data_IF_325960941761
#
_entry.id   IF_325960941761
#
_cell.length_a   1.000
_cell.length_b   1.000
_cell.length_c   1.000
_cell.angle_alpha   90.00
_cell.angle_beta   90.00
_cell.angle_gamma   90.00
#
_symmetry.space_group_name_H-M   'P 1'
#
loop_
_entity.id
_entity.type
_entity.pdbx_description
1 polymer ?
#
# COMPACT_ATOMS: atom_id res chain seq x y z
N UNK A 1 9.41 15.01 -4.88
CA UNK A 1 8.94 13.85 -4.22
C UNK A 1 7.30 12.98 -4.78
N UNK A 2 7.41 12.03 -5.39
CA UNK A 2 6.02 11.59 -5.55
C UNK A 2 5.44 10.83 -4.21
N UNK A 3 4.15 10.56 -4.70
CA UNK A 3 3.03 10.20 -3.41
C UNK A 3 3.31 8.83 -3.00
N UNK A 4 3.48 8.89 -2.27
CA UNK A 4 4.04 7.04 -1.37
C UNK A 4 2.96 6.79 -0.54
N UNK A 5 2.00 5.04 -0.90
CA UNK A 5 1.51 5.16 0.00
C UNK A 5 1.74 3.86 0.53
N UNK A 6 1.24 3.96 2.15
CA UNK A 6 1.69 2.73 2.83
C UNK A 6 0.59 1.78 2.37
N UNK A 7 0.91 0.20 2.54
CA UNK A 7 0.09 -0.83 2.94
C UNK A 7 0.17 -1.35 4.62
N UNK A 8 -0.74 -1.14 5.27
CA UNK A 8 -1.08 -1.34 6.80
C UNK A 8 -1.63 -2.49 7.41
N UNK A 9 -1.32 -3.17 8.48
CA UNK A 9 -2.59 -3.89 8.76
C UNK A 9 -1.60 -4.83 9.50
N UNK A 10 -2.39 -6.09 10.77
CA UNK A 10 -1.41 -6.73 11.42
C UNK A 10 -1.08 -8.33 10.49
N UNK A 11 -0.50 -8.98 11.05
CA UNK A 11 0.50 -10.29 10.57
C UNK A 11 -0.98 -10.90 9.74
N UNK A 12 -0.77 -11.62 8.80
CA UNK A 12 -1.41 -12.82 8.04
C UNK A 12 -3.01 -11.95 7.79
N UNK A 13 -3.06 -10.70 7.86
CA UNK A 13 -4.52 -10.23 7.02
C UNK A 13 -4.47 -10.03 5.86
N UNK A 14 -3.64 -10.86 4.61
CA UNK A 14 -3.30 -10.65 3.44
C UNK A 14 -2.68 -9.41 2.71
N UNK A 15 -1.40 -8.54 3.50
CA UNK A 15 -1.07 -7.08 2.96
C UNK A 15 -0.67 -7.66 1.66
N UNK A 16 0.89 -8.75 1.68
CA UNK A 16 1.34 -8.64 0.76
C UNK A 16 0.63 -9.34 -0.47
N UNK A 17 -0.54 -10.13 0.10
CA UNK A 17 -1.40 -10.38 -1.47
C UNK A 17 -1.82 -9.49 -2.08
N UNK A 18 -2.28 -8.34 -0.85
CA UNK A 18 -2.99 -7.38 -1.83
C UNK A 18 -1.83 -6.82 -2.80
N UNK A 19 -0.53 -6.03 -1.74
CA UNK A 19 0.11 -5.39 -2.35
C UNK A 19 0.94 -6.06 -3.58
N UNK A 20 1.01 -7.32 -3.66
CA UNK A 20 1.59 -7.99 -4.82
C UNK A 20 0.72 -7.85 -6.14
N UNK A 21 -0.88 -7.91 -5.68
CA UNK A 21 -1.56 -7.94 -6.76
C UNK A 21 -1.67 -6.54 -7.37
N UNK A 22 -1.72 -5.68 -6.39
CA UNK A 22 -1.81 -3.91 -6.96
C UNK A 22 -0.13 -3.44 -7.87
N UNK A 23 0.53 -4.47 -7.29
CA UNK A 23 1.85 -3.73 -7.93
C UNK A 23 2.37 -4.69 -9.46
N UNK A 24 1.45 -6.33 -9.10
CA UNK A 24 1.95 -6.40 -10.69
C UNK A 24 1.21 -6.49 -11.66
N UNK A 25 0.12 -6.07 -11.64
CA UNK A 25 -1.20 -5.56 -12.34
C UNK A 25 -0.74 -4.75 -13.98
N UNK A 26 0.61 -4.33 -13.62
CA UNK A 26 1.09 -3.35 -14.35
C UNK A 26 2.75 -3.71 -14.76
N UNK A 27 2.90 -4.19 -14.26
CA UNK A 27 4.51 -4.32 -14.25
C UNK A 27 5.08 -4.48 -15.77
N UNK A 28 4.64 -4.68 -16.94
CA UNK A 28 4.86 -4.35 -18.04
C UNK A 28 4.55 -2.77 -18.71
N UNK A 29 3.88 -2.26 -17.71
CA UNK A 29 4.50 -0.45 -18.04
C UNK A 29 5.31 0.13 -17.83
N UNK A 30 6.42 -0.68 -16.80
CA UNK A 30 7.46 0.10 -16.39
C UNK A 30 8.40 0.31 -17.34
N UNK A 31 8.77 1.38 -17.81
CA UNK A 31 9.57 2.51 -18.18
C UNK A 31 10.29 3.21 -17.08
N UNK A 32 10.02 2.77 -15.89
CA UNK A 32 9.48 3.97 -14.51
C UNK A 32 10.89 4.05 -14.14
N UNK A 33 11.82 5.08 -13.95
CA UNK A 33 13.29 5.48 -13.33
C UNK A 33 13.47 4.77 -11.75
N UNK A 34 12.51 4.78 -11.46
CA UNK A 34 12.72 3.84 -9.64
C UNK A 34 12.83 2.43 -9.54
N UNK A 35 14.16 1.86 -10.24
CA UNK A 35 14.34 0.56 -10.27
C UNK A 35 15.21 0.18 -9.27
N UNK A 36 15.25 0.60 -8.04
CA UNK A 36 15.60 0.36 -6.98
C UNK A 36 14.88 -0.48 -5.89
N UNK A 37 14.69 -1.96 -6.58
CA UNK A 37 13.47 -2.74 -5.96
C UNK A 37 14.24 -3.48 -4.44
N UNK A 38 13.70 -2.70 -3.51
CA UNK A 38 13.26 -3.48 -2.59
C UNK A 38 12.29 -4.37 -1.94
N UNK A 39 12.58 -5.08 -1.18
CA UNK A 39 11.68 -6.07 -1.19
C UNK A 39 10.02 -5.66 -0.64
N UNK A 40 9.85 -4.25 0.06
CA UNK A 40 8.88 -4.16 -0.06
C UNK A 40 8.32 -2.59 -0.49
N UNK A 41 8.80 -2.50 -1.55
CA UNK A 41 8.53 -1.24 -2.54
C UNK A 41 8.29 -1.40 -3.82
N UNK A 42 6.78 -1.02 -4.54
CA UNK A 42 6.43 -1.82 -5.51
C UNK A 42 6.03 -0.03 -6.11
N UNK A 43 5.63 -0.44 -7.19
CA UNK A 43 4.59 1.13 -8.30
C UNK A 43 3.26 0.07 -8.62
N UNK A 44 2.22 1.39 -8.14
CA UNK A 44 1.26 1.18 -8.36
C UNK A 44 0.57 1.93 -9.51
N UNK A 45 -0.79 1.89 -9.91
CA UNK A 45 -0.97 3.13 -10.86
C UNK A 45 -2.55 3.45 -10.58
N UNK A 46 -2.59 4.54 -10.14
CA UNK A 46 -3.99 5.28 -10.65
C UNK A 46 -4.50 5.66 -11.80
N UNK A 47 -5.56 5.52 -12.06
CA UNK A 47 -5.89 5.40 -13.49
C UNK A 47 -7.33 7.01 -13.32
N UNK A 48 -6.78 8.36 -14.04
CA UNK A 48 -7.57 9.44 -14.30
C UNK A 48 -8.13 9.75 -15.54
N UNK A 49 -9.20 10.42 -16.00
CA UNK A 49 -9.07 10.81 -17.59
C UNK A 49 -7.93 12.00 -17.78
N UNK A 50 -7.65 12.07 -18.70
CA UNK A 50 -6.21 12.20 -19.31
C UNK A 50 -6.51 13.65 -19.72
N UNK A 51 -6.39 14.84 -19.52
CA UNK A 51 -6.44 15.97 -19.54
C UNK A 51 -6.21 16.06 -21.68
N UNK A 52 -5.43 15.52 -22.27
CA UNK A 52 -5.56 15.26 -23.59
C UNK A 52 -6.67 15.30 -24.98
N UNK A 53 -7.74 14.48 -24.08
CA UNK A 53 -9.29 14.61 -24.48
C UNK A 53 -10.13 15.64 -24.60
N UNK A 54 -9.74 16.70 -23.16
CA UNK A 54 -10.15 18.24 -23.19
C UNK A 54 -9.74 18.94 -24.08
N UNK A 55 -8.24 19.16 -24.42
CA UNK A 55 -7.55 20.12 -24.81
C UNK A 55 -7.83 19.25 -26.21
N UNK A 56 -7.77 18.34 -26.74
CA UNK A 56 -7.89 17.17 -28.09
C UNK A 56 -6.22 17.57 -28.66
N UNK A 57 -5.41 17.59 -27.68
CA UNK A 57 -4.15 17.30 -28.43
C UNK A 57 -3.47 15.82 -28.14
N UNK A 58 -2.32 15.76 -28.85
CA UNK A 58 -1.86 14.10 -28.95
C UNK A 58 -0.93 14.20 -27.96
N UNK A 59 -1.13 12.94 -26.77
CA UNK A 59 -1.15 12.47 -25.35
C UNK A 59 0.61 12.38 -25.57
N UNK A 60 1.38 13.26 -24.99
CA UNK A 60 3.58 12.77 -24.68
C UNK A 60 3.33 12.94 -23.36
N UNK A 61 2.92 11.75 -22.24
CA UNK A 61 3.18 12.49 -21.14
C UNK A 61 5.06 12.09 -20.83
N UNK A 62 5.38 12.42 -20.20
CA UNK A 62 7.25 12.38 -19.10
C UNK A 62 7.18 11.41 -18.44
N UNK A 63 6.16 11.33 -17.01
CA UNK A 63 6.15 10.00 -15.90
C UNK A 63 5.00 9.63 -15.47
N UNK A 64 4.10 9.49 -16.67
CA UNK A 64 2.94 8.77 -16.61
C UNK A 64 3.02 8.15 -18.15
N UNK A 65 1.76 7.02 -18.24
CA UNK A 65 1.22 6.43 -19.56
C UNK A 65 0.15 6.94 -20.14
N UNK A 66 -0.40 7.32 -21.05
CA UNK A 66 -2.43 7.45 -21.44
C UNK A 66 -2.66 6.62 -22.83
N UNK A 67 -3.19 6.05 -22.24
CA UNK A 67 -4.24 4.75 -23.19
C UNK A 67 -5.19 5.42 -23.29
N UNK A 68 -5.68 5.63 -24.79
CA UNK A 68 -6.74 5.94 -24.75
C UNK A 68 -7.72 7.14 -24.05
N UNK A 69 -7.10 8.09 -23.70
CA UNK A 69 -7.70 9.05 -22.82
C UNK A 69 -7.82 8.41 -21.59
N UNK A 70 -7.13 7.66 -21.34
CA UNK A 70 -7.21 7.43 -19.67
C UNK A 70 -5.56 7.51 -19.88
N UNK A 71 -5.60 8.41 -18.00
CA UNK A 71 -3.83 8.29 -17.76
C UNK A 71 -3.79 7.99 -16.42
N UNK A 72 -2.77 7.19 -16.78
CA UNK A 72 -1.69 5.87 -15.41
C UNK A 72 -0.65 6.62 -14.95
N UNK A 73 -0.91 7.04 -13.89
CA UNK A 73 -0.66 7.67 -12.93
C UNK A 73 0.18 6.98 -11.75
N UNK A 74 1.59 6.82 -11.74
CA UNK A 74 2.52 5.75 -10.71
C UNK A 74 2.69 6.28 -9.30
N UNK A 75 2.56 5.52 -8.24
CA UNK A 75 2.13 6.02 -7.11
C UNK A 75 3.28 4.73 -6.29
N UNK A 76 4.09 5.30 -5.41
CA UNK A 76 4.93 4.21 -4.93
C UNK A 76 4.04 3.82 -4.06
N UNK A 77 3.83 2.47 -3.47
CA UNK A 77 3.35 1.57 -2.52
C UNK A 77 4.69 0.90 -1.82
N UNK A 78 4.34 0.73 -0.24
CA UNK A 78 5.19 0.40 0.60
C UNK A 78 4.29 -0.52 1.32
N UNK A 79 5.18 -2.00 1.23
CA UNK A 79 4.44 -2.92 1.76
C UNK A 79 5.30 -3.03 4.05
N UNK A 80 4.84 -2.65 4.40
CA UNK A 80 4.62 -1.89 5.80
C UNK A 80 4.55 -3.14 6.69
N UNK A 81 6.03 -3.73 7.09
CA UNK A 81 5.68 -5.09 8.12
C UNK A 81 4.63 -4.96 8.79
N UNK A 82 4.01 -5.81 9.33
CA UNK A 82 2.81 -6.13 10.16
C UNK A 82 2.84 -5.68 11.32
N UNK A 83 2.11 -5.15 11.78
CA UNK A 83 1.23 -3.91 12.80
C UNK A 83 0.79 -5.35 13.86
N UNK A 84 2.06 -5.00 15.17
CA UNK A 84 1.19 -6.22 16.14
C UNK A 84 1.60 -4.74 17.08
N UNK A 85 0.42 -5.41 18.55
CA UNK A 85 1.13 -4.18 19.83
C UNK A 85 2.00 -4.13 20.30
N UNK A 86 2.28 -3.07 20.48
CA UNK A 86 3.66 -2.93 21.46
C UNK A 86 4.85 -3.11 20.84
N UNK A 87 4.79 -3.44 19.08
CA UNK A 87 5.57 -2.87 17.94
C UNK A 87 6.75 -1.74 18.21
N UNK A 88 5.99 -0.58 19.10
CA UNK A 88 7.04 0.19 19.80
C UNK A 88 7.76 0.29 20.49
N UNK A 89 7.57 -0.39 21.45
CA UNK A 89 8.43 -1.08 22.64
C UNK A 89 9.59 -1.94 22.11
N UNK A 90 9.59 -2.24 21.22
CA UNK A 90 10.88 -3.33 20.75
C UNK A 90 11.87 -2.72 20.13
N UNK A 91 13.36 -2.69 20.59
CA UNK A 91 13.93 -2.10 20.10
C UNK A 91 14.65 -2.63 18.46
N UNK A 92 14.65 -1.85 17.33
CA UNK A 92 14.72 -2.31 16.40
C UNK A 92 13.80 -2.47 15.07
N UNK A 93 12.87 -3.20 15.41
CA UNK A 93 11.55 -3.48 14.13
C UNK A 93 10.93 -2.05 14.01
N UNK A 94 10.22 -1.36 15.50
CA UNK A 94 9.54 -0.18 15.47
C UNK A 94 9.99 0.79 15.06
N UNK A 95 11.61 0.95 14.83
CA UNK A 95 11.82 2.13 14.40
C UNK A 95 11.41 1.90 12.87
N UNK A 96 11.91 1.47 12.06
CA UNK A 96 11.64 1.34 10.68
C UNK A 96 10.29 1.37 10.08
N UNK A 97 9.29 0.45 10.93
CA UNK A 97 7.81 1.11 10.99
C UNK A 97 7.67 2.23 10.77
N UNK A 98 7.67 2.41 12.14
CA UNK A 98 7.46 4.30 12.38
C UNK A 98 8.33 5.40 11.14
N UNK A 99 9.38 4.57 10.38
CA UNK A 99 9.96 5.43 9.27
C UNK A 99 9.19 5.32 8.36
N UNK A 100 8.90 4.54 7.83
CA UNK A 100 7.96 3.51 6.43
C UNK A 100 6.80 4.77 6.71
N UNK A 101 6.16 4.27 7.77
CA UNK A 101 4.65 5.12 8.03
C UNK A 101 4.61 6.90 7.74
N UNK A 102 6.16 7.49 8.24
CA UNK A 102 6.52 9.07 8.00
C UNK A 102 6.21 9.40 6.49
N UNK A 103 6.86 8.25 5.55
CA UNK A 103 7.39 8.87 4.64
C UNK A 103 6.08 8.41 3.51
N UNK A 104 4.86 7.50 4.23
CA UNK A 104 3.65 7.63 3.39
C UNK A 104 3.29 8.67 3.46
N UNK A 105 2.39 9.34 2.02
CA UNK A 105 1.08 10.02 2.13
C UNK A 105 0.13 10.00 2.42
N UNK A 106 -0.24 8.64 2.20
CA UNK A 106 -1.34 8.26 2.96
C UNK A 106 -1.15 6.39 2.62
N UNK A 107 -2.42 6.48 4.32
CA UNK A 107 -2.07 4.34 4.08
C UNK A 107 -3.56 3.95 3.64
N UNK A 108 -3.29 2.62 3.29
CA UNK A 108 -4.15 1.43 3.47
C UNK A 108 -4.42 0.67 4.27
N UNK A 109 -5.19 0.59 5.09
CA UNK A 109 -5.10 -0.61 6.07
C UNK A 109 -6.34 -2.13 5.74
N UNK A 110 -5.35 -2.63 5.92
CA UNK A 110 -5.99 -4.10 5.95
C UNK A 110 -6.33 -4.97 6.77
N UNK A 111 -7.90 -4.96 6.64
CA UNK A 111 -8.58 -5.70 8.18
C UNK A 111 -8.70 -6.84 7.53
N UNK A 112 -8.66 -7.76 8.60
CA UNK A 112 -9.25 -9.38 8.60
C UNK A 112 -11.10 -9.06 9.27
N UNK A 113 -12.05 -8.66 8.18
CA UNK A 113 -12.97 -8.73 8.52
C UNK A 113 -14.02 -9.81 9.06
N UNK A 114 -13.62 -11.20 8.89
CA UNK A 114 -13.57 -12.11 9.23
C UNK A 114 -13.47 -12.66 11.01
N UNK A 115 -12.62 -11.63 11.34
CA UNK A 115 -12.39 -12.02 12.79
C UNK A 115 -11.60 -13.61 13.16
N UNK A 116 -11.04 -13.87 11.89
CA UNK A 116 -10.04 -15.43 12.10
C UNK A 116 -8.54 -14.86 12.50
N UNK A 117 -8.24 -13.74 12.36
CA UNK A 117 -6.78 -14.18 13.42
C UNK A 117 -7.05 -12.88 14.50
N UNK A 118 -6.62 -13.35 15.25
CA UNK A 118 -5.77 -12.68 16.93
C UNK A 118 -5.47 -11.49 16.80
N UNK A 119 -5.19 -10.17 17.75
CA UNK A 119 -4.56 -9.42 17.99
C UNK A 119 -3.06 -9.32 17.52
N UNK A 120 -2.43 -10.80 17.44
CA UNK A 120 -1.00 -10.91 17.31
C UNK A 120 -1.03 -11.13 15.45
N UNK A 121 -2.23 -11.27 14.91
CA UNK A 121 -2.13 -11.84 13.52
C UNK A 121 -2.11 -13.40 13.48
N UNK A 122 -2.35 -14.15 14.43
CA UNK A 122 -2.53 -16.00 14.51
C UNK A 122 -3.95 -16.24 14.26
N UNK A 123 -4.22 -17.14 14.03
CA UNK A 123 -5.88 -17.80 13.13
C UNK A 123 -6.27 -17.89 14.77
N UNK A 124 -7.09 -17.84 14.05
CA UNK A 124 -8.10 -18.10 15.50
C UNK A 124 -9.57 -18.94 14.87
N UNK A 125 -10.63 -19.04 15.70
CA UNK A 125 -12.02 -19.36 15.08
C UNK A 125 -12.25 -18.31 14.66
N UNK A 126 -13.27 -17.85 13.66
CA UNK A 126 -14.18 -17.35 12.65
C UNK A 126 -14.71 -16.56 13.81
N UNK A 127 -14.75 -15.24 13.95
CA UNK A 127 -15.35 -14.27 14.79
C UNK A 127 -15.11 -14.30 16.05
N UNK A 128 -13.67 -15.11 16.38
CA UNK A 128 -12.92 -15.10 17.55
C UNK A 128 -12.68 -13.40 18.14
N UNK A 129 -12.40 -12.97 17.15
CA UNK A 129 -11.67 -11.32 16.98
C UNK A 129 -12.37 -10.62 16.76
N UNK A 130 -12.77 -9.29 17.47
CA UNK A 130 -13.50 -8.19 16.76
C UNK A 130 -12.38 -7.44 16.07
N UNK A 131 -13.00 -6.97 14.70
CA UNK A 131 -12.33 -6.13 13.76
C UNK A 131 -11.79 -4.80 14.23
N UNK A 132 -13.07 -3.96 14.80
CA UNK A 132 -13.34 -2.51 15.23
C UNK A 132 -12.06 -2.28 15.87
N UNK A 133 -11.27 -3.51 16.55
CA UNK A 133 -9.95 -3.41 17.36
C UNK A 133 -9.03 -2.88 16.50
N UNK A 134 -8.63 -3.44 15.47
CA UNK A 134 -7.33 -3.35 15.33
C UNK A 134 -7.58 -2.09 14.15
N UNK A 135 -8.81 -1.49 13.79
CA UNK A 135 -8.94 -0.05 13.43
C UNK A 135 -8.80 0.72 13.89
N UNK A 136 -8.92 0.65 15.50
CA UNK A 136 -8.65 1.35 16.76
C UNK A 136 -7.78 1.35 17.05
N UNK A 137 -7.04 0.67 17.05
CA UNK A 137 -5.18 0.24 17.55
C UNK A 137 -4.22 1.16 16.23
N UNK A 138 -5.02 1.07 15.35
CA UNK A 138 -4.15 1.86 14.07
C UNK A 138 -4.65 3.36 14.04
N UNK A 139 -5.68 4.08 14.91
CA UNK A 139 -6.12 5.57 15.41
C UNK A 139 -5.03 5.75 16.24
N UNK A 140 -5.07 4.80 17.43
CA UNK A 140 -4.49 5.15 18.38
C UNK A 140 -2.41 5.18 18.33
N UNK A 141 -2.21 4.95 17.04
CA UNK A 141 -0.21 4.85 17.45
C UNK A 141 0.06 5.80 16.42
#
# INVERSE_FOLDING_TARGET
MGMQIGIVGKPNVGKTTFFNAATSAHAEMASYPFTTIDANKGVMYVRIPCPCREFNVTCNPHNSECRDGIRYVPIEAIDVAGLVPKAHEGRGLGNKFLDDLRQASCLIHVVDVSGSTDEEGQMCDVGAHDPEKDVKFLEEE
#
